data_IF_857380571885
#
_entry.id   IF_857380571885
#
_cell.length_a   1.000
_cell.length_b   1.000
_cell.length_c   1.000
_cell.angle_alpha   90.00
_cell.angle_beta   90.00
_cell.angle_gamma   90.00
#
_symmetry.space_group_name_H-M   'P 1'
#
loop_
_entity.id
_entity.type
_entity.pdbx_description
1 polymer ?
#
# COMPACT_ATOMS: atom_id res chain seq x y z
N UNK A 1 -10.30 -0.51 -1.31
CA UNK A 1 -9.75 -1.86 -0.48
C UNK A 1 -10.50 -1.67 1.06
N UNK A 2 -11.00 -2.49 1.59
CA UNK A 2 -11.59 -2.27 2.77
C UNK A 2 -10.74 -2.92 3.82
N UNK A 3 -10.98 -1.71 5.29
CA UNK A 3 -10.35 -2.26 6.77
C UNK A 3 -11.04 -1.83 7.49
N UNK A 4 -9.79 -2.26 8.70
CA UNK A 4 -11.26 -1.77 9.93
C UNK A 4 -9.56 -0.51 10.88
N UNK A 5 -10.37 0.63 10.88
CA UNK A 5 -9.43 1.07 11.22
C UNK A 5 -8.63 0.91 12.71
N UNK A 6 -7.61 1.08 13.22
CA UNK A 6 -6.59 0.58 14.61
C UNK A 6 -6.74 2.10 15.33
N UNK A 7 -7.05 2.97 14.82
CA UNK A 7 -6.62 4.55 15.91
C UNK A 7 -7.49 5.73 14.84
N UNK A 8 -7.56 6.70 15.81
CA UNK A 8 -8.43 7.84 15.14
C UNK A 8 -7.74 8.36 14.46
N UNK A 9 -8.18 8.81 13.36
CA UNK A 9 -7.19 9.86 12.21
C UNK A 9 -8.17 11.08 11.83
N UNK A 10 -8.35 11.85 11.93
CA UNK A 10 -8.69 13.38 11.10
C UNK A 10 -8.32 14.38 10.18
N UNK A 11 -8.60 15.72 10.14
CA UNK A 11 -7.72 16.59 9.22
C UNK A 11 -6.68 16.47 10.37
N UNK A 12 -6.55 17.11 11.49
CA UNK A 12 -5.84 18.00 12.22
C UNK A 12 -5.14 16.81 12.58
N UNK A 13 -4.87 15.46 12.76
CA UNK A 13 -3.99 14.31 12.82
C UNK A 13 -4.48 13.87 11.81
N UNK A 14 -3.79 13.24 10.82
CA UNK A 14 -3.91 12.17 9.31
C UNK A 14 -3.57 10.72 9.49
N UNK A 15 -2.72 10.56 10.87
CA UNK A 15 -2.04 9.52 10.61
C UNK A 15 -2.93 8.30 10.78
N UNK A 16 -3.07 7.34 9.85
CA UNK A 16 -3.91 5.67 10.04
C UNK A 16 -3.20 4.80 10.26
N UNK A 17 -3.75 3.94 10.81
CA UNK A 17 -3.73 2.46 10.84
C UNK A 17 -4.68 1.78 10.45
N UNK A 18 -4.51 0.71 9.31
CA UNK A 18 -5.71 0.26 9.07
C UNK A 18 -5.56 -1.78 9.08
N UNK A 19 -6.68 -2.32 10.15
CA UNK A 19 -6.31 -3.60 10.00
C UNK A 19 -7.00 -4.39 8.84
N UNK A 20 -6.02 -4.98 7.41
CA UNK A 20 -6.87 -5.65 6.74
C UNK A 20 -6.31 -7.14 6.56
N UNK A 21 -6.90 -7.93 5.47
CA UNK A 21 -6.43 -9.26 5.63
C UNK A 21 -4.65 -9.25 5.35
N UNK A 22 -4.39 -8.53 5.06
CA UNK A 22 -3.30 -8.80 4.69
C UNK A 22 -1.93 -8.43 6.01
N UNK A 23 -2.92 -7.90 7.09
CA UNK A 23 -1.96 -7.42 7.97
C UNK A 23 -2.50 -5.97 8.21
N UNK A 24 -1.29 -4.95 9.17
CA UNK A 24 -1.66 -3.82 9.67
C UNK A 24 -1.08 -2.85 8.33
N UNK A 25 -1.25 -1.63 8.25
CA UNK A 25 -1.26 -0.53 6.95
C UNK A 25 -1.42 0.39 7.47
N UNK A 26 -0.13 1.39 7.66
CA UNK A 26 -0.21 2.66 8.44
C UNK A 26 -0.01 3.54 7.07
N UNK A 27 -0.44 4.76 7.08
CA UNK A 27 -0.20 5.76 5.99
C UNK A 27 -1.10 7.44 6.42
N UNK A 28 -1.13 8.32 5.73
CA UNK A 28 -1.70 9.37 5.94
C UNK A 28 -3.44 9.12 5.46
N UNK A 29 -4.75 9.49 5.74
CA UNK A 29 -5.95 9.45 5.61
C UNK A 29 -5.61 11.11 4.86
N UNK A 30 -6.40 11.32 3.74
CA UNK A 30 -7.21 11.92 3.08
C UNK A 30 -8.76 12.83 2.75
N UNK A 31 -9.61 11.28 4.28
CA UNK A 31 -11.36 11.80 3.94
C UNK A 31 -11.24 13.26 5.03
N UNK A 32 -12.27 14.01 4.17
CA UNK A 32 -13.31 15.18 5.27
C UNK A 32 -13.72 14.62 6.20
N UNK A 33 -14.62 13.71 6.40
CA UNK A 33 -14.62 13.12 7.66
C UNK A 33 -13.44 12.08 8.69
N UNK A 34 -13.67 12.58 9.96
CA UNK A 34 -12.50 11.93 10.68
C UNK A 34 -13.05 10.68 10.74
N UNK A 35 -12.18 9.58 10.61
CA UNK A 35 -12.39 8.06 11.22
C UNK A 35 -11.95 8.01 12.63
N UNK A 36 -12.89 6.72 13.10
CA UNK A 36 -12.78 6.47 14.78
C UNK A 36 -11.94 4.96 14.75
N UNK A 37 -11.12 4.97 16.22
CA UNK A 37 -10.73 3.24 15.99
C UNK A 37 -12.06 2.82 16.14
N UNK A 38 -11.62 1.31 15.20
CA UNK A 38 -13.07 0.11 15.12
C UNK A 38 -13.87 0.78 14.20
N UNK A 39 -13.95 1.41 13.11
CA UNK A 39 -14.58 1.78 11.79
C UNK A 39 -14.04 1.31 10.96
N UNK A 40 -15.17 0.63 10.20
CA UNK A 40 -14.68 0.11 8.62
C UNK A 40 -15.03 1.31 7.53
N UNK A 41 -13.87 1.21 6.55
CA UNK A 41 -13.56 2.15 5.79
C UNK A 41 -12.96 1.57 4.53
N UNK A 42 -14.02 1.50 3.52
CA UNK A 42 -13.60 1.51 2.22
C UNK A 42 -12.09 2.88 1.54
N UNK A 43 -11.11 2.23 1.60
CA UNK A 43 -10.23 3.37 0.55
C UNK A 43 -9.31 2.89 -0.46
N UNK A 44 -9.08 3.88 -1.31
CA UNK A 44 -7.86 3.85 -2.54
C UNK A 44 -6.79 3.86 -1.91
N UNK A 45 -5.67 3.22 -2.34
CA UNK A 45 -4.49 3.16 -1.72
C UNK A 45 -3.66 3.97 -2.63
N UNK A 46 -3.00 5.14 -2.53
CA UNK A 46 -1.71 6.02 -3.41
C UNK A 46 -0.75 5.71 -2.56
N UNK A 47 0.21 5.41 -3.50
CA UNK A 47 1.89 5.91 -2.95
C UNK A 47 2.27 7.11 -3.57
N UNK A 48 2.74 8.03 -2.11
CA UNK A 48 3.12 9.58 -2.39
C UNK A 48 4.04 9.45 -3.05
N UNK A 49 5.13 8.59 -3.31
CA UNK A 49 6.02 8.53 -4.18
C UNK A 49 7.03 6.75 -3.60
N UNK A 50 6.84 6.07 -4.59
CA UNK A 50 7.58 4.81 -4.75
C UNK A 50 8.69 5.22 -5.47
N UNK A 51 9.55 4.98 -4.12
CA UNK A 51 11.13 5.24 -4.61
C UNK A 51 12.09 3.83 -4.72
N UNK A 52 11.49 3.24 -4.32
CA UNK A 52 11.79 1.60 -5.90
C UNK A 52 11.36 0.21 -4.92
N UNK A 53 11.42 -0.53 -6.12
CA UNK A 53 10.57 -1.92 -5.57
C UNK A 53 12.32 -2.73 -5.33
N UNK A 54 11.79 -3.58 -5.05
CA UNK A 54 13.13 -4.88 -4.38
C UNK A 54 12.72 -6.10 -4.84
N UNK A 55 12.65 -6.93 -5.72
CA UNK A 55 12.83 -8.40 -5.26
C UNK A 55 12.80 -8.76 -4.30
N UNK A 56 12.10 -9.53 -3.55
CA UNK A 56 12.28 -10.42 -2.77
C UNK A 56 13.77 -11.74 -2.66
N UNK A 57 14.48 -11.02 -1.96
CA UNK A 57 15.91 -12.12 -2.17
C UNK A 57 16.39 -12.19 -0.48
N UNK A 58 16.00 -11.09 0.40
CA UNK A 58 16.06 -12.06 1.78
C UNK A 58 15.02 -11.83 2.76
N UNK A 59 14.74 -11.64 4.05
CA UNK A 59 13.98 -11.93 4.66
C UNK A 59 13.75 -10.25 5.15
N UNK A 60 12.20 -9.75 5.44
CA UNK A 60 12.02 -8.26 6.28
C UNK A 60 12.54 -8.08 7.81
N UNK A 61 14.26 -8.03 7.40
CA UNK A 61 14.81 -8.08 8.64
C UNK A 61 15.90 -6.28 8.76
N UNK A 62 15.49 -5.57 7.51
CA UNK A 62 16.24 -4.30 7.38
C UNK A 62 15.58 -3.61 7.08
N UNK A 63 14.75 -3.34 6.97
CA UNK A 63 13.64 -1.81 6.44
C UNK A 63 14.19 -0.81 7.46
N UNK A 64 14.59 0.38 6.78
CA UNK A 64 15.11 1.49 7.62
C UNK A 64 13.57 2.02 8.23
N UNK A 65 13.65 2.18 9.53
CA UNK A 65 12.52 3.00 10.49
C UNK A 65 11.53 4.32 9.69
N UNK A 66 12.37 4.41 8.78
CA UNK A 66 11.57 5.57 8.48
C UNK A 66 10.29 5.45 6.93
N UNK A 67 10.58 3.64 6.38
CA UNK A 67 9.60 3.09 5.66
C UNK A 67 8.64 1.90 5.68
N UNK A 68 7.59 2.04 5.19
CA UNK A 68 6.48 1.21 5.45
C UNK A 68 6.88 -0.15 4.53
N UNK A 69 7.08 -1.02 4.86
CA UNK A 69 7.11 -2.29 3.78
C UNK A 69 5.81 -3.04 4.04
N UNK A 70 5.51 -3.01 2.46
CA UNK A 70 3.96 -3.32 2.13
C UNK A 70 4.06 -4.44 1.06
N UNK A 71 3.03 -5.82 1.73
CA UNK A 71 3.06 -6.85 0.91
C UNK A 71 1.89 -7.08 0.10
N UNK A 72 2.29 -7.45 -1.28
CA UNK A 72 1.44 -7.54 -2.46
C UNK A 72 1.65 -8.89 -3.44
N UNK A 73 1.21 -8.75 -4.37
CA UNK A 73 1.13 -9.97 -5.14
C UNK A 73 0.75 -9.52 -6.80
N UNK A 74 2.02 -9.19 -7.32
CA UNK A 74 1.39 -8.62 -8.57
C UNK A 74 0.69 -9.00 -9.86
N UNK A 75 -0.22 -8.80 -9.97
CA UNK A 75 -1.71 -9.23 -11.07
C UNK A 75 -1.60 -9.10 -11.99
N UNK A 76 -0.53 -8.00 -13.20
CA UNK A 76 -0.42 -7.35 -14.22
C UNK A 76 0.91 -6.93 -14.65
N UNK A 77 1.19 -7.28 -15.51
CA UNK A 77 2.54 -6.73 -16.28
C UNK A 77 1.99 -5.56 -17.59
N UNK A 78 2.43 -4.42 -17.27
CA UNK A 78 2.17 -3.26 -18.58
C UNK A 78 3.28 -3.22 -19.60
N UNK A 79 3.32 -2.81 -20.39
CA UNK A 79 3.78 -1.50 -21.36
C UNK A 79 4.71 -0.59 -20.63
N UNK A 80 6.08 0.05 -20.69
CA UNK A 80 6.41 0.95 -20.22
C UNK A 80 6.82 0.71 -18.63
N UNK A 81 7.07 -0.43 -18.37
CA UNK A 81 7.91 -0.39 -16.93
C UNK A 81 6.91 -0.66 -16.11
N UNK A 82 5.67 -0.42 -16.18
CA UNK A 82 4.63 -0.68 -15.15
C UNK A 82 3.99 -2.05 -14.76
N UNK A 83 3.72 -2.47 -13.24
CA UNK A 83 3.39 -3.27 -12.76
C UNK A 83 1.81 -2.89 -12.02
N UNK A 84 0.73 -3.95 -11.89
CA UNK A 84 -0.55 -3.81 -11.27
C UNK A 84 -0.23 -5.15 -10.05
N UNK A 85 0.01 -4.87 -9.02
CA UNK A 85 0.10 -5.21 -7.59
C UNK A 85 -1.43 -4.74 -6.93
N UNK A 86 -1.64 -6.18 -6.20
CA UNK A 86 -2.91 -6.28 -5.76
C UNK A 86 -2.11 -6.20 -4.11
N UNK A 87 -2.60 -5.64 -3.14
CA UNK A 87 -2.15 -5.43 -1.73
C UNK A 87 -3.68 -5.43 -0.62
N UNK A 88 -3.70 -6.05 0.09
CA UNK A 88 -5.13 -6.54 0.70
C UNK A 88 -6.60 -6.13 -0.39
N UNK A 89 -6.49 -6.50 -1.34
CA UNK A 89 -8.10 -6.33 -2.28
C UNK A 89 -7.65 -4.77 -2.53
N UNK A 90 -6.64 -4.09 -2.34
CA UNK A 90 -6.56 -2.98 -3.41
C UNK A 90 -5.41 -3.44 -4.59
N UNK A 91 -6.06 -2.81 -6.32
CA UNK A 91 -5.00 -3.07 -6.96
C UNK A 91 -4.45 -1.01 -6.98
N UNK A 92 -2.87 -1.65 -6.97
CA UNK A 92 -2.27 -0.72 -7.38
C UNK A 92 -1.40 -0.94 -8.14
N UNK A 93 -1.11 0.38 -9.37
CA UNK A 93 0.05 0.34 -10.31
C UNK A 93 1.15 1.13 -9.81
N UNK A 94 2.04 0.49 -10.01
CA UNK A 94 3.70 0.87 -9.87
C UNK A 94 4.50 1.03 -11.10
N UNK A 95 5.16 2.25 -11.59
CA UNK A 95 6.19 2.24 -12.67
C UNK A 95 7.45 1.60 -12.10
N UNK A 96 8.19 1.11 -12.47
CA UNK A 96 9.66 0.43 -12.41
C UNK A 96 10.49 1.46 -12.89
N UNK A 97 11.80 1.40 -12.36
CA UNK A 97 12.85 2.09 -13.31
C UNK A 97 13.83 1.06 -14.80
N UNK A 98 12.76 -0.06 -14.69
CA UNK A 98 13.25 -1.41 -15.09
C UNK A 98 12.34 -1.92 -15.39
N UNK A 99 12.48 -2.93 -17.09
CA UNK A 99 11.30 -3.98 -17.01
C UNK A 99 10.89 -4.96 -16.29
N UNK A 100 9.59 -5.19 -15.70
CA UNK A 100 9.47 -6.52 -14.73
C UNK A 100 9.75 -8.14 -15.84
N UNK A 101 10.47 -8.47 -14.87
CA UNK A 101 10.44 -9.80 -15.39
C UNK A 101 9.87 -11.34 -15.81
N UNK A 102 9.75 -11.47 -16.94
CA UNK A 102 8.85 -12.25 -18.10
C UNK A 102 7.74 -12.92 -17.32
N UNK A 103 8.48 -13.54 -15.98
CA UNK A 103 6.77 -14.27 -15.26
C UNK A 103 7.07 -13.42 -13.65
N UNK A 104 6.77 -12.34 -13.73
CA UNK A 104 6.58 -11.14 -12.36
C UNK A 104 5.24 -11.60 -12.10
N UNK A 105 4.21 -12.23 -12.89
CA UNK A 105 2.59 -12.14 -12.65
C UNK A 105 2.63 -13.58 -11.73
N UNK A 106 2.02 -13.32 -10.28
CA UNK A 106 1.93 -13.96 -9.14
C UNK A 106 3.03 -13.71 -8.20
N UNK A 107 3.82 -13.40 -8.71
CA UNK A 107 4.92 -13.07 -7.66
C UNK A 107 4.47 -12.38 -6.32
N UNK A 108 4.82 -12.81 -5.10
CA UNK A 108 4.83 -11.90 -3.97
C UNK A 108 6.07 -10.74 -4.12
N UNK A 109 5.51 -9.71 -3.52
CA UNK A 109 6.48 -8.64 -4.01
C UNK A 109 6.26 -8.02 -2.00
N UNK A 110 7.75 -7.05 -1.66
CA UNK A 110 7.13 -6.41 -0.46
C UNK A 110 7.92 -4.81 -1.24
N UNK A 111 7.01 -3.64 -1.04
CA UNK A 111 7.22 -2.14 -1.58
C UNK A 111 7.64 -1.89 -0.34
N UNK A 112 8.48 -1.10 -0.78
CA UNK A 112 9.60 0.32 -0.55
C UNK A 112 8.78 1.46 -0.36
N UNK A 113 8.03 2.10 0.72
CA UNK A 113 7.29 2.62 0.44
C UNK A 113 7.61 4.21 1.64
N UNK A 114 7.78 5.45 1.31
CA UNK A 114 7.74 6.37 2.25
C UNK A 114 6.56 6.49 2.59
N UNK A 115 5.85 7.06 2.19
CA UNK A 115 3.98 7.15 2.74
C UNK A 115 2.72 6.27 2.04
N UNK A 116 1.95 6.03 2.87
CA UNK A 116 0.94 5.04 2.01
C UNK A 116 -0.60 5.87 2.39
N UNK A 117 -1.29 6.23 1.20
CA UNK A 117 -2.01 7.34 1.21
C UNK A 117 -3.14 6.59 1.13
N UNK A 118 -4.42 6.99 1.93
CA UNK A 118 -5.74 6.43 2.35
C UNK A 118 -6.88 7.23 1.85
N UNK A 119 -6.96 7.27 0.80
CA UNK A 119 -8.11 7.74 0.02
C UNK A 119 -9.47 7.06 0.10
N UNK A 120 -10.42 7.87 0.83
CA UNK A 120 -11.65 7.44 1.10
C UNK A 120 -12.70 7.44 0.17
N UNK A 121 -13.48 6.18 -0.15
CA UNK A 121 -14.25 5.91 -1.72
C UNK A 121 -16.10 6.03 -0.81
N UNK A 122 -16.21 6.11 -0.22
CA UNK A 122 -17.40 6.31 0.06
C UNK A 122 -18.64 5.10 -0.18
N UNK A 123 -18.28 4.07 -0.56
CA UNK A 123 -19.10 2.89 -0.33
C UNK A 123 -19.36 2.41 0.46
#
# INVERSE_FOLDING_TARGET
>A
MWGVAANRASREDPALTLTTEVGLLSGTWHGSEPVQAGDRVDVELEFARPRSWSEITAPVESTPRSMTAVRGTVSATFDDEVIGVIIGGAAVQLELDAPPPPDAVGRLVVLTVDDLEFHPTGL
#
